data_IF_405675653593
#
_entry.id   IF_405675653593
#
_cell.length_a   1.000
_cell.length_b   1.000
_cell.length_c   1.000
_cell.angle_alpha   90.00
_cell.angle_beta   90.00
_cell.angle_gamma   90.00
#
_symmetry.space_group_name_H-M   'P 1'
#
loop_
_entity.id
_entity.type
_entity.pdbx_description
1 polymer ?
#
# COMPACT_ATOMS: atom_id res chain seq x y z
N UNK A 1 -13.71 -0.29 -21.48
CA UNK A 1 -13.93 0.92 -20.98
C UNK A 1 -14.28 1.11 -19.45
N UNK A 2 -12.98 2.09 -19.05
CA UNK A 2 -13.79 2.32 -17.73
C UNK A 2 -13.67 4.28 -18.12
N UNK A 3 -14.68 4.93 -17.74
CA UNK A 3 -14.94 5.93 -18.66
C UNK A 3 -14.82 7.10 -17.30
N UNK A 4 -13.81 6.73 -16.39
CA UNK A 4 -13.73 7.55 -15.02
C UNK A 4 -11.82 7.65 -14.92
N UNK A 5 -11.21 8.63 -15.01
CA UNK A 5 -9.97 8.31 -14.62
C UNK A 5 -9.62 8.35 -12.63
N UNK A 6 -10.01 7.42 -12.53
CA UNK A 6 -9.86 7.52 -10.95
C UNK A 6 -8.36 7.13 -10.58
N UNK A 7 -7.97 8.11 -9.65
CA UNK A 7 -6.20 7.62 -8.95
C UNK A 7 -5.91 6.43 -8.82
N UNK A 8 -5.24 5.16 -8.91
CA UNK A 8 -4.92 4.08 -8.57
C UNK A 8 -4.33 4.50 -6.94
N UNK A 9 -4.00 5.48 -6.65
CA UNK A 9 -3.67 5.59 -5.30
C UNK A 9 -3.59 7.00 -5.25
N UNK A 10 -3.32 7.70 -3.82
CA UNK A 10 -3.69 8.84 -3.55
C UNK A 10 -2.29 9.70 -3.43
N UNK A 11 -0.81 9.15 -2.63
CA UNK A 11 0.30 9.84 -2.97
C UNK A 11 1.04 8.59 -2.91
N UNK A 12 2.44 8.62 -3.73
CA UNK A 12 3.57 8.01 -3.09
C UNK A 12 5.14 8.65 -3.32
N UNK A 13 5.51 7.58 -1.89
CA UNK A 13 6.54 8.04 -1.47
C UNK A 13 7.81 7.41 -1.63
N UNK A 14 8.98 7.95 -2.07
CA UNK A 14 10.14 7.21 -2.23
C UNK A 14 11.43 7.49 -1.13
N UNK A 15 12.46 6.70 -1.04
CA UNK A 15 13.28 6.63 -0.35
C UNK A 15 14.37 5.63 -0.35
N UNK A 16 15.50 6.00 -0.21
CA UNK A 16 16.78 5.58 -0.71
C UNK A 16 17.13 5.63 0.79
N UNK A 17 17.62 4.05 1.05
CA UNK A 17 17.86 3.65 3.07
C UNK A 17 19.49 4.88 2.75
N UNK A 18 19.61 5.16 4.28
CA UNK A 18 21.01 6.13 4.40
C UNK A 18 21.56 5.45 4.84
N UNK A 19 22.98 5.87 4.28
CA UNK A 19 24.59 4.63 4.81
C UNK A 19 24.18 4.56 6.20
N UNK A 20 24.24 5.31 7.16
CA UNK A 20 24.05 4.67 8.81
C UNK A 20 22.92 3.25 8.83
N UNK A 21 21.89 3.32 8.33
CA UNK A 21 21.08 2.62 8.59
C UNK A 21 20.99 1.46 7.84
N UNK A 22 22.05 1.65 6.45
CA UNK A 22 22.53 0.46 5.49
C UNK A 22 23.43 -0.31 6.57
N UNK A 23 24.56 0.29 6.71
CA UNK A 23 25.49 -0.18 7.86
C UNK A 23 24.94 -0.95 9.01
N UNK A 24 23.88 -0.87 9.69
CA UNK A 24 23.12 -1.48 10.66
C UNK A 24 22.15 -2.72 10.51
N UNK A 25 21.86 -2.75 9.47
CA UNK A 25 21.25 -3.57 8.45
C UNK A 25 22.50 -4.49 8.36
N UNK A 26 22.98 -4.38 7.75
CA UNK A 26 24.28 -5.32 7.01
C UNK A 26 24.88 -6.00 8.35
N UNK A 27 25.20 -5.07 9.43
CA UNK A 27 25.90 -5.47 10.72
C UNK A 27 24.41 -6.90 11.51
N UNK A 28 23.41 -6.36 11.17
CA UNK A 28 22.24 -7.05 11.93
C UNK A 28 22.54 -8.21 10.81
N UNK A 29 22.69 -8.87 9.57
CA UNK A 29 22.75 -9.23 8.93
C UNK A 29 24.20 -9.98 8.35
N UNK A 30 24.78 -10.37 9.75
CA UNK A 30 26.55 -10.61 9.40
C UNK A 30 26.75 -9.90 7.88
N UNK A 31 26.63 -9.81 7.24
CA UNK A 31 26.96 -8.95 6.01
C UNK A 31 28.47 -7.97 5.75
N UNK A 32 28.89 -8.33 4.72
CA UNK A 32 30.50 -7.38 4.78
C UNK A 32 30.08 -5.21 4.15
N UNK A 33 30.55 -4.41 4.74
CA UNK A 33 30.29 -3.23 4.36
C UNK A 33 30.85 -3.14 2.68
N UNK A 34 29.99 -3.37 1.66
CA UNK A 34 30.22 -2.90 0.99
C UNK A 34 29.13 -2.79 -0.27
N UNK A 35 29.12 -2.39 -1.83
CA UNK A 35 28.47 -2.10 -2.64
C UNK A 35 27.36 -3.32 -2.92
N UNK A 36 27.33 -4.62 -2.81
CA UNK A 36 27.22 -5.99 -2.91
C UNK A 36 26.49 -5.98 -2.28
N UNK A 37 26.30 -5.99 -0.93
CA UNK A 37 25.86 -6.60 0.23
C UNK A 37 24.64 -5.15 0.81
N UNK A 38 24.99 -3.63 -0.10
CA UNK A 38 24.08 -2.76 0.32
C UNK A 38 22.62 -2.90 -0.98
N UNK A 39 23.17 -3.03 -1.68
CA UNK A 39 22.51 -3.03 -2.98
C UNK A 39 21.98 -3.85 -3.50
N UNK A 40 22.24 -5.14 -3.43
CA UNK A 40 21.26 -6.96 -3.88
C UNK A 40 21.46 -7.65 -2.90
N UNK A 41 22.39 -7.65 -1.64
CA UNK A 41 22.14 -8.65 -0.71
C UNK A 41 20.85 -8.12 0.15
N UNK A 42 21.20 -6.93 0.38
CA UNK A 42 19.53 -6.47 1.42
C UNK A 42 18.76 -5.56 -0.22
N UNK A 43 17.44 -6.40 -0.18
CA UNK A 43 16.24 -5.73 -0.88
C UNK A 43 15.44 -4.74 -0.04
N UNK A 44 15.83 -3.91 0.59
CA UNK A 44 15.02 -2.85 0.78
C UNK A 44 15.66 -1.64 1.00
N UNK A 45 17.20 -1.39 0.24
CA UNK A 45 17.80 -0.33 -0.02
C UNK A 45 16.81 0.56 -0.99
N UNK A 46 16.11 0.31 -2.00
CA UNK A 46 15.06 1.66 -2.67
C UNK A 46 13.92 0.97 -1.72
N UNK A 47 13.08 2.04 -1.21
CA UNK A 47 11.88 1.85 -0.87
C UNK A 47 10.73 2.67 -0.85
N UNK A 48 9.60 2.42 -1.84
CA UNK A 48 8.55 2.82 -2.27
C UNK A 48 7.16 2.31 -1.21
N UNK A 49 6.37 3.82 -0.84
CA UNK A 49 5.27 3.25 -0.40
C UNK A 49 4.25 4.26 -1.29
N UNK A 50 3.04 3.17 -1.04
CA UNK A 50 2.08 3.29 -2.12
C UNK A 50 0.78 3.62 -1.05
N UNK A 51 0.34 4.74 -1.07
CA UNK A 51 -0.88 5.23 -0.24
C UNK A 51 -1.78 5.42 -0.92
N UNK A 52 -2.72 4.23 -0.47
CA UNK A 52 -4.31 3.93 -1.71
C UNK A 52 -5.20 4.55 -0.68
N UNK A 53 -6.45 5.15 -1.45
CA UNK A 53 -7.88 5.72 -0.75
C UNK A 53 -8.26 4.75 -0.27
N UNK A 54 -8.39 2.97 -0.91
CA UNK A 54 -9.41 2.21 -0.44
C UNK A 54 -8.78 0.95 -0.49
N UNK A 55 -9.17 -0.37 0.30
CA UNK A 55 -8.61 -1.66 0.56
C UNK A 55 -8.80 -1.94 -1.29
N UNK A 56 -9.89 -1.72 -1.97
CA UNK A 56 -9.54 -2.35 -3.36
C UNK A 56 -8.62 -2.06 -3.92
N UNK A 57 -8.17 -0.91 -3.78
CA UNK A 57 -7.02 -0.19 -4.90
C UNK A 57 -5.70 -0.44 -4.75
N UNK A 58 -5.42 -1.15 -3.14
CA UNK A 58 -4.36 -2.41 -3.09
C UNK A 58 -4.34 -3.24 -3.87
N UNK A 59 -4.95 -4.36 -4.05
CA UNK A 59 -5.25 -5.34 -5.04
C UNK A 59 -4.87 -4.81 -6.45
N UNK A 60 -5.81 -3.73 -6.99
CA UNK A 60 -5.47 -2.92 -8.29
C UNK A 60 -3.58 -2.63 -8.13
N UNK A 61 -3.41 -1.97 -7.79
CA UNK A 61 -1.90 -1.26 -7.44
C UNK A 61 -1.26 -3.34 -7.42
N UNK A 62 -1.93 -4.11 -6.94
CA UNK A 62 -0.85 -5.25 -7.04
C UNK A 62 -0.11 -6.17 -8.09
N UNK A 63 -1.62 -5.90 -8.48
CA UNK A 63 -1.65 -6.68 -10.60
C UNK A 63 -1.39 -5.49 -11.28
N UNK A 64 -1.09 -4.28 -11.24
CA UNK A 64 -0.08 -2.98 -12.08
C UNK A 64 1.11 -3.57 -11.79
N UNK A 65 1.65 -3.65 -10.56
CA UNK A 65 2.92 -4.22 -10.56
C UNK A 65 3.46 -4.99 -10.75
N UNK A 66 2.68 -6.28 -10.89
CA UNK A 66 2.89 -7.41 -11.24
C UNK A 66 3.09 -7.49 -12.96
N UNK A 67 2.24 -6.70 -13.59
CA UNK A 67 2.09 -6.40 -14.98
C UNK A 67 3.48 -5.62 -15.88
N UNK A 68 4.24 -4.97 -14.91
CA UNK A 68 5.37 -3.91 -15.24
C UNK A 68 5.97 -4.86 -16.09
N UNK A 69 7.00 -4.43 -17.34
CA UNK A 69 7.73 -5.26 -18.00
C UNK A 69 9.08 -4.94 -17.03
N UNK A 70 9.92 -6.15 -16.93
CA UNK A 70 10.91 -6.52 -16.39
C UNK A 70 11.18 -6.48 -15.04
N UNK A 71 10.10 -6.69 -14.44
CA UNK A 71 9.04 -6.66 -12.81
C UNK A 71 9.07 -8.20 -12.59
N UNK A 72 9.57 -8.40 -11.48
CA UNK A 72 9.09 -9.84 -10.79
C UNK A 72 9.25 -10.06 -9.65
N UNK A 73 8.01 -9.93 -8.88
CA UNK A 73 8.08 -10.09 -7.51
C UNK A 73 8.60 -11.36 -7.19
N UNK A 74 9.27 -11.46 -6.10
CA UNK A 74 9.93 -12.25 -5.42
C UNK A 74 10.31 -12.58 -3.64
N UNK A 75 9.38 -11.53 -3.35
CA UNK A 75 8.55 -11.61 -2.36
C UNK A 75 7.69 -11.20 -1.49
N UNK A 76 6.29 -12.00 -1.00
CA UNK A 76 5.19 -10.85 -0.29
C UNK A 76 4.50 -11.38 1.01
N UNK A 77 4.50 -10.24 1.56
CA UNK A 77 3.59 -10.58 3.33
C UNK A 77 2.53 -9.28 3.14
N UNK A 78 1.74 -10.13 2.92
CA UNK A 78 0.31 -9.60 3.18
C UNK A 78 -0.06 -9.77 4.69
N UNK A 79 0.18 -8.24 5.28
CA UNK A 79 -0.09 -8.05 6.68
C UNK A 79 -1.46 -6.86 6.42
N UNK A 80 -1.66 -7.15 5.46
CA UNK A 80 -3.55 -6.67 5.49
C UNK A 80 -4.40 -7.58 5.90
N UNK A 81 -3.85 -8.93 5.40
CA UNK A 81 -5.14 -9.79 5.94
C UNK A 81 -4.56 -10.66 6.97
N UNK A 82 -3.20 -10.56 7.04
CA UNK A 82 -2.78 -11.26 8.13
C UNK A 82 -2.46 -10.37 9.06
N UNK A 83 -2.85 -9.81 10.08
CA UNK A 83 -2.78 -8.94 10.89
C UNK A 83 -1.49 -8.94 11.88
N UNK A 84 -0.32 -8.23 12.43
CA UNK A 84 0.62 -8.19 13.45
C UNK A 84 -0.25 -8.40 14.68
N UNK A 85 -0.04 -8.86 15.73
CA UNK A 85 -0.50 -8.52 17.33
C UNK A 85 -0.51 -7.33 17.56
N UNK A 86 0.23 -6.45 17.06
CA UNK A 86 -0.02 -4.97 17.54
C UNK A 86 -0.98 -4.57 16.44
N UNK A 87 -1.38 -4.59 15.61
CA UNK A 87 -2.38 -4.44 14.95
C UNK A 87 -1.81 -3.34 13.68
N UNK A 88 -0.61 -3.62 13.22
CA UNK A 88 0.29 -3.52 12.06
C UNK A 88 -0.38 -3.84 10.72
N UNK A 89 -0.90 -3.31 9.63
CA UNK A 89 -1.51 -3.86 8.11
C UNK A 89 -0.48 -2.79 7.56
N UNK A 90 0.03 -3.80 6.88
CA UNK A 90 0.66 -3.25 5.46
C UNK A 90 1.02 -4.26 4.02
N UNK A 91 0.82 -3.98 3.19
CA UNK A 91 1.00 -5.21 2.11
C UNK A 91 2.26 -5.13 1.78
N UNK A 92 3.18 -5.79 1.45
CA UNK A 92 4.79 -5.52 1.38
C UNK A 92 5.18 -6.79 0.05
N UNK A 93 5.90 -6.00 -0.94
CA UNK A 93 6.49 -6.26 -2.11
C UNK A 93 7.97 -6.56 -2.00
N UNK A 94 8.85 -7.56 -2.41
CA UNK A 94 9.89 -7.11 -3.03
C UNK A 94 10.01 -7.19 -4.29
N UNK A 95 10.74 -6.67 -5.37
CA UNK A 95 10.54 -6.66 -6.51
C UNK A 95 11.91 -6.58 -6.95
N UNK A 96 12.33 -7.29 -7.80
CA UNK A 96 13.51 -7.39 -8.78
C UNK A 96 13.26 -7.05 -10.18
N UNK A 97 13.76 -6.04 -10.50
CA UNK A 97 13.22 -5.42 -12.05
C UNK A 97 15.02 -5.49 -12.54
N UNK A 98 14.79 -5.39 -13.91
CA UNK A 98 15.74 -5.86 -14.81
C UNK A 98 15.66 -4.34 -15.85
N UNK A 99 16.88 -3.69 -15.67
CA UNK A 99 17.19 -2.38 -16.61
C UNK A 99 18.62 -2.52 -17.02
N UNK A 100 18.47 -1.68 -18.39
CA UNK A 100 19.70 -1.70 -19.30
C UNK A 100 20.59 -1.29 -19.32
N UNK A 101 21.48 -1.30 -17.92
CA UNK A 101 22.35 -0.76 -17.50
C UNK A 101 23.45 -1.70 -16.67
N UNK A 102 24.40 -1.50 -15.89
CA UNK A 102 24.81 -2.25 -15.28
C UNK A 102 24.61 -2.37 -13.75
N UNK A 103 24.70 -3.52 -13.40
CA UNK A 103 24.29 -3.56 -11.77
C UNK A 103 25.45 -3.37 -10.88
N UNK A 104 25.87 -4.07 -9.46
CA UNK A 104 26.92 -3.37 -8.64
C UNK A 104 27.71 -4.92 -8.91
N UNK A 105 26.99 -5.82 -9.45
CA UNK A 105 27.73 -7.25 -9.59
C UNK A 105 28.39 -7.14 -11.38
N UNK A 106 27.84 -6.49 -12.02
CA UNK A 106 28.63 -6.67 -13.08
C UNK A 106 27.60 -6.74 -14.48
N UNK A 107 26.11 -6.82 -14.04
CA UNK A 107 25.48 -7.97 -14.97
C UNK A 107 24.79 -6.69 -15.64
N UNK A 108 24.67 -7.24 -17.25
CA UNK A 108 23.90 -5.93 -18.15
C UNK A 108 22.78 -6.91 -19.14
N UNK A 109 21.76 -7.16 -18.98
CA UNK A 109 20.96 -5.94 -18.47
C UNK A 109 21.00 -5.87 -16.35
N UNK A 110 20.96 -5.04 -16.23
CA UNK A 110 21.92 -4.64 -14.51
C UNK A 110 20.45 -5.50 -13.61
N UNK A 111 20.30 -6.05 -12.62
CA UNK A 111 19.05 -6.61 -11.49
C UNK A 111 19.04 -5.70 -10.44
N UNK A 112 17.91 -5.08 -9.96
CA UNK A 112 17.89 -4.36 -9.03
C UNK A 112 17.02 -4.52 -8.20
N UNK A 113 16.73 -4.10 -6.57
CA UNK A 113 15.56 -4.33 -5.91
C UNK A 113 15.22 -3.44 -5.46
N UNK A 114 14.20 -3.64 -5.13
CA UNK A 114 13.18 -2.41 -4.48
C UNK A 114 12.02 -3.04 -3.56
N UNK A 115 11.70 -2.34 -2.48
CA UNK A 115 10.93 -2.76 -1.24
C UNK A 115 9.51 -1.78 -1.32
N UNK A 116 8.13 -2.81 -2.32
CA UNK A 116 7.48 -1.89 -2.11
C UNK A 116 6.53 -2.27 -1.23
N UNK A 117 5.69 -0.98 -0.41
CA UNK A 117 4.40 -1.15 0.71
C UNK A 117 3.29 -0.30 0.02
N UNK A 118 2.42 -1.17 0.23
CA UNK A 118 1.23 -0.50 -0.08
C UNK A 118 0.07 -0.67 1.02
N UNK A 119 -0.74 0.73 1.41
CA UNK A 119 -1.24 1.21 2.70
C UNK A 119 -2.58 1.42 2.03
N UNK A 120 -3.42 1.47 2.63
CA UNK A 120 -4.29 2.88 2.83
C UNK A 120 -3.97 3.91 3.43
N UNK A 121 -4.78 4.90 3.24
CA UNK A 121 -4.85 6.36 4.60
C UNK A 121 -4.61 5.84 6.10
N UNK A 122 -5.50 5.26 6.37
CA UNK A 122 -5.43 5.03 7.94
C UNK A 122 -4.45 4.46 8.57
N UNK A 123 -4.52 3.00 7.13
CA UNK A 123 -2.83 2.22 7.93
C UNK A 123 -1.73 2.93 7.85
N UNK A 124 -1.66 3.92 6.91
CA UNK A 124 -0.72 5.10 6.47
C UNK A 124 -0.13 5.78 8.04
N UNK A 125 -1.41 6.35 8.49
CA UNK A 125 -1.54 7.44 9.58
C UNK A 125 -1.59 6.67 10.91
N UNK A 126 -1.62 5.46 11.13
CA UNK A 126 -1.66 4.79 12.39
C UNK A 126 0.11 4.19 12.67
N UNK A 127 0.61 3.65 11.26
CA UNK A 127 2.00 3.24 11.49
C UNK A 127 2.94 4.10 11.06
N UNK A 128 2.71 5.42 10.68
CA UNK A 128 3.45 6.88 11.34
C UNK A 128 3.30 6.94 12.87
N UNK A 129 2.59 6.79 13.55
CA UNK A 129 2.10 6.90 15.30
C UNK A 129 3.23 5.62 15.89
N UNK A 130 2.86 4.55 15.26
CA UNK A 130 3.76 3.36 15.62
C UNK A 130 5.18 3.50 16.08
N UNK A 131 5.41 4.19 14.53
CA UNK A 131 6.92 4.05 14.10
C UNK A 131 7.36 5.50 14.97
N UNK A 132 6.80 6.23 15.22
CA UNK A 132 7.30 7.31 16.17
C UNK A 132 7.68 7.03 17.15
N UNK A 133 6.51 6.63 18.10
CA UNK A 133 6.58 5.94 19.39
C UNK A 133 7.91 4.80 19.78
N UNK A 134 7.96 3.43 18.74
CA UNK A 134 9.33 2.83 18.57
C UNK A 134 10.38 3.72 18.72
N UNK A 135 10.73 5.19 18.31
CA UNK A 135 11.82 5.70 18.18
C UNK A 135 12.08 6.51 20.10
N UNK A 136 11.34 6.39 20.82
CA UNK A 136 11.05 7.22 21.79
C UNK A 136 11.36 6.26 22.92
N UNK A 137 12.59 6.01 23.19
CA UNK A 137 13.49 5.09 24.01
C UNK A 137 12.83 5.46 25.70
N UNK A 138 11.94 6.28 26.10
CA UNK A 138 11.80 6.62 27.55
C UNK A 138 10.15 7.33 27.42
N UNK A 139 9.36 6.08 27.03
CA UNK A 139 8.21 6.39 27.51
C UNK A 139 7.73 5.53 28.33
N UNK A 140 6.51 6.08 29.37
CA UNK A 140 5.98 6.32 30.61
C UNK A 140 4.77 5.08 29.80
N UNK A 141 4.34 4.04 30.74
CA UNK A 141 3.41 3.13 30.51
C UNK A 141 3.38 2.39 29.15
N UNK A 142 4.58 1.49 28.38
CA UNK A 142 4.69 0.86 26.78
C UNK A 142 3.40 0.41 26.40
N UNK A 143 3.16 -0.27 27.75
CA UNK A 143 1.94 -1.62 27.17
C UNK A 143 0.55 -0.63 26.95
N UNK A 144 0.14 0.10 27.91
CA UNK A 144 -1.06 0.32 27.62
C UNK A 144 -1.13 1.10 26.89
N UNK A 145 0.21 2.01 26.30
CA UNK A 145 0.16 2.67 24.55
C UNK A 145 0.26 1.88 23.88
N UNK A 146 0.55 0.60 24.24
CA UNK A 146 0.23 -0.62 22.49
C UNK A 146 -1.06 -0.90 22.73
N UNK A 147 -1.61 -1.09 23.58
CA UNK A 147 -2.93 -1.68 23.56
C UNK A 147 -4.15 -0.77 23.02
N UNK A 148 -3.47 0.90 23.41
CA UNK A 148 -4.50 1.71 22.78
C UNK A 148 -4.03 2.07 21.20
N UNK A 149 -3.21 1.88 20.86
CA UNK A 149 -2.68 1.50 19.49
C UNK A 149 -3.07 0.60 19.07
N UNK A 150 -3.10 -0.96 19.37
CA UNK A 150 -4.14 -1.62 18.95
C UNK A 150 -5.45 -1.50 18.60
N UNK A 151 -6.13 -0.80 19.73
CA UNK A 151 -7.48 -0.43 19.59
C UNK A 151 -7.81 0.70 18.05
N UNK A 152 -7.01 1.70 18.08
CA UNK A 152 -7.01 2.46 17.08
C UNK A 152 -6.72 1.71 15.90
N UNK A 153 -6.05 0.96 15.70
CA UNK A 153 -5.75 0.03 14.73
C UNK A 153 -7.15 -0.63 13.86
N UNK A 154 -7.88 -0.90 14.77
CA UNK A 154 -9.34 -1.93 14.62
C UNK A 154 -9.93 -0.87 14.53
N UNK A 155 -10.34 0.35 15.23
CA UNK A 155 -11.26 0.86 14.73
C UNK A 155 -10.63 1.54 13.15
N UNK A 156 -9.82 1.69 12.62
CA UNK A 156 -9.30 2.58 11.75
C UNK A 156 -9.88 1.66 10.52
N UNK A 157 -9.39 0.05 10.90
CA UNK A 157 -9.76 -0.56 9.70
C UNK A 157 -11.47 -0.96 9.62
N UNK A 158 -12.17 -1.07 10.46
CA UNK A 158 -13.78 -0.80 10.63
C UNK A 158 -14.09 0.57 9.59
N UNK A 159 -13.37 1.83 10.01
CA UNK A 159 -13.52 2.99 8.87
C UNK A 159 -13.18 2.64 7.32
N UNK A 160 -12.22 1.76 7.45
CA UNK A 160 -11.73 1.69 6.19
C UNK A 160 -12.69 0.37 5.11
N UNK A 161 -13.40 -0.24 6.22
CA UNK A 161 -14.16 -1.47 5.43
C UNK A 161 -15.29 -0.40 5.10
N UNK A 162 -15.77 0.51 5.87
CA UNK A 162 -17.10 1.14 5.90
C UNK A 162 -17.19 2.16 4.38
N UNK A 163 -15.95 2.95 5.00
CA UNK A 163 -15.88 3.45 3.24
C UNK A 163 -15.65 2.72 2.13
N UNK A 164 -14.69 1.65 1.95
CA UNK A 164 -15.04 0.90 0.65
C UNK A 164 -16.68 0.88 0.41
N UNK A 165 -16.82 0.11 1.32
CA UNK A 165 -18.73 -0.11 1.06
C UNK A 165 -19.40 0.79 0.58
N UNK A 166 -19.56 2.13 0.98
CA UNK A 166 -19.71 3.41 0.82
C UNK A 166 -19.42 3.40 -0.69
N UNK A 167 -18.37 3.21 -0.90
CA UNK A 167 -17.53 3.55 -2.33
C UNK A 167 -18.42 2.61 -3.34
N UNK A 168 -18.43 1.37 -3.00
CA UNK A 168 -19.34 0.11 -3.64
C UNK A 168 -20.85 1.15 -4.21
N UNK A 169 -21.46 1.15 -3.34
CA UNK A 169 -22.91 1.63 -2.98
C UNK A 169 -23.40 2.58 -4.08
N UNK A 170 -22.10 4.12 -3.75
CA UNK A 170 -21.86 4.63 -4.88
C UNK A 170 -21.73 4.63 -6.05
N UNK A 171 -21.02 3.49 -6.67
CA UNK A 171 -20.47 3.13 -7.96
C UNK A 171 -22.33 2.28 -8.92
N UNK A 172 -22.46 1.73 -7.77
CA UNK A 172 -24.00 0.94 -8.42
C UNK A 172 -25.26 1.75 -8.64
N UNK A 173 -25.04 2.56 -7.37
CA UNK A 173 -26.15 3.80 -7.81
C UNK A 173 -26.02 4.82 -9.35
N UNK A 174 -24.61 5.06 -9.26
CA UNK A 174 -24.38 5.81 -10.54
C UNK A 174 -24.73 5.06 -12.08
N UNK A 175 -25.59 3.55 -11.84
CA UNK A 175 -25.55 3.08 -13.20
C UNK A 175 -27.07 3.52 -13.41
N UNK A 176 -28.04 3.86 -13.03
CA UNK A 176 -28.92 4.52 -12.94
C UNK A 176 -29.15 5.54 -14.36
N UNK A 177 -29.25 5.03 -15.76
CA UNK A 177 -29.41 5.57 -17.03
C UNK A 177 -30.75 6.73 -16.85
N UNK A 178 -30.09 8.08 -16.90
CA UNK A 178 -31.53 9.42 -16.93
C UNK A 178 -32.19 9.30 -18.17
N UNK A 179 -32.08 8.08 -18.58
CA UNK A 179 -33.30 8.03 -20.11
C UNK A 179 -34.11 7.06 -19.97
N UNK A 180 -34.63 6.74 -18.89
CA UNK A 180 -36.20 6.13 -18.73
C UNK A 180 -36.90 6.63 -17.44
N UNK A 181 -37.71 7.90 -18.26
CA UNK A 181 -38.92 8.22 -17.67
C UNK A 181 -40.19 7.55 -17.50
N UNK A 182 -39.87 6.93 -16.71
CA UNK A 182 -41.33 5.60 -16.46
C UNK A 182 -42.85 6.12 -17.39
N UNK A 183 -42.93 6.60 -18.53
CA UNK A 183 -44.57 6.71 -19.04
C UNK A 183 -45.82 6.01 -18.34
N UNK A 184 -46.02 6.60 -17.57
CA UNK A 184 -47.37 5.91 -17.33
C UNK A 184 -48.09 7.19 -16.83
N UNK A 185 -48.86 8.19 -17.73
CA UNK A 185 -49.96 9.18 -17.01
C UNK A 185 -51.33 8.63 -18.08
N UNK A 186 -51.75 7.91 -17.47
CA UNK A 186 -53.26 7.24 -18.20
C UNK A 186 -54.22 8.83 -18.75
N UNK A 187 -54.64 8.80 -19.71
CA UNK A 187 -55.59 9.92 -20.27
C UNK A 187 -56.85 9.52 -19.57
N UNK A 188 -57.37 10.31 -18.39
CA UNK A 188 -58.57 10.41 -18.57
C UNK A 188 -59.24 11.71 -19.01
N UNK A 189 -59.69 11.52 -20.05
CA UNK A 189 -60.77 12.41 -20.42
C UNK A 189 -61.91 12.58 -19.64
N UNK A 190 -61.97 13.32 -19.02
CA UNK A 190 -63.45 13.78 -18.31
C UNK A 190 -63.91 15.29 -19.89
N UNK A 191 -64.78 14.95 -20.24
CA UNK A 191 -65.52 15.96 -20.74
C UNK A 191 -67.21 15.67 -21.58
N UNK A 192 -68.21 15.54 -20.59
CA UNK A 192 -69.89 15.84 -21.47
C UNK A 192 -70.28 14.97 -21.88
#
# INVERSE_FOLDING_TARGET
METHGENAYEHLLYRIKGTASMKEKCRRKGLPFNARSALHAIRDAIGLRIVCRFLSDIDRNLRLLRAIPGCTVIQEKDYVRNVKPNGYRSYHLILRLEEPFPDVEGNDPGIFYAEVQLRTIAMDSWASLEHELKYKRNIRNPELIGQELKRCADELAACDLSMETIRKLIRESGTVDPGKESGTREDFTCRR
#
